data_IF_144193741126
#
_entry.id   IF_144193741126
#
_cell.length_a   1.000
_cell.length_b   1.000
_cell.length_c   1.000
_cell.angle_alpha   90.00
_cell.angle_beta   90.00
_cell.angle_gamma   90.00
#
_symmetry.space_group_name_H-M   'P 1'
#
loop_
_entity.id
_entity.type
_entity.pdbx_description
1 polymer ?
#
# COMPACT_ATOMS: atom_id res chain seq x y z
N UNK A 1 5.16 12.52 21.32
CA UNK A 1 5.58 13.96 20.47
C UNK A 1 7.27 13.45 18.74
N UNK A 2 7.82 12.69 19.67
CA UNK A 2 8.96 12.51 19.17
C UNK A 2 8.72 11.07 17.56
N UNK A 3 7.56 10.64 17.49
CA UNK A 3 7.31 9.71 16.71
C UNK A 3 6.67 10.29 15.45
N UNK A 4 5.99 11.49 15.79
CA UNK A 4 5.54 12.49 14.53
C UNK A 4 6.76 13.09 13.80
N UNK A 5 8.29 13.44 14.36
CA UNK A 5 8.65 13.75 13.72
C UNK A 5 9.57 12.81 12.62
N UNK A 6 9.74 11.44 12.88
CA UNK A 6 9.67 10.73 11.71
C UNK A 6 9.55 10.64 11.19
N UNK A 7 7.75 10.21 10.57
CA UNK A 7 7.46 9.60 9.48
C UNK A 7 7.07 10.97 8.40
N UNK A 8 7.61 12.13 9.03
CA UNK A 8 7.77 13.71 8.48
C UNK A 8 8.92 13.60 7.76
N UNK A 9 10.01 13.19 8.21
CA UNK A 9 10.97 13.35 7.77
C UNK A 9 11.32 12.05 6.59
N UNK A 10 10.82 10.39 6.78
CA UNK A 10 10.73 9.95 5.87
C UNK A 10 9.74 10.18 4.45
N UNK A 11 8.71 10.92 4.74
CA UNK A 11 7.99 11.15 3.44
C UNK A 11 8.64 12.02 3.12
N UNK A 12 8.87 13.57 3.63
CA UNK A 12 9.84 14.49 3.46
C UNK A 12 10.83 13.57 2.57
N UNK A 13 12.40 12.80 2.50
CA UNK A 13 13.22 12.46 2.10
C UNK A 13 12.91 12.00 0.87
N UNK A 14 11.47 11.54 0.76
CA UNK A 14 11.25 10.30 -0.63
C UNK A 14 10.42 11.63 -0.91
N UNK A 15 9.79 12.47 -1.10
CA UNK A 15 9.07 13.33 -2.32
C UNK A 15 10.31 14.36 -2.83
N UNK A 16 11.49 14.66 -1.60
CA UNK A 16 12.93 14.98 -2.22
C UNK A 16 13.40 14.43 -3.40
N UNK A 17 13.60 12.93 -3.59
CA UNK A 17 13.77 12.12 -4.57
C UNK A 17 12.73 12.23 -5.56
N UNK A 18 11.87 11.94 -5.36
CA UNK A 18 10.59 12.16 -6.25
C UNK A 18 11.21 13.60 -7.31
N UNK A 19 10.90 14.86 -6.25
CA UNK A 19 11.08 16.17 -7.02
C UNK A 19 12.48 15.79 -7.67
N UNK A 20 13.49 15.69 -7.77
CA UNK A 20 14.88 15.12 -8.14
C UNK A 20 14.75 14.37 -9.34
N UNK A 21 13.95 13.12 -9.48
CA UNK A 21 13.44 12.56 -10.39
C UNK A 21 12.59 13.18 -11.55
N UNK A 22 11.32 13.46 -10.85
CA UNK A 22 10.54 14.31 -11.76
C UNK A 22 10.64 16.02 -12.50
N UNK A 23 10.83 16.53 -11.76
CA UNK A 23 11.35 17.69 -12.17
C UNK A 23 13.17 18.21 -12.32
N UNK A 24 13.75 17.95 -12.09
CA UNK A 24 15.05 17.86 -11.95
C UNK A 24 15.60 16.91 -13.43
N UNK A 25 15.10 15.84 -13.82
CA UNK A 25 14.89 14.77 -14.54
C UNK A 25 16.53 13.64 -14.33
N UNK A 26 16.86 13.96 -13.26
CA UNK A 26 18.25 13.56 -12.42
C UNK A 26 18.29 12.34 -12.33
N UNK A 27 19.03 11.33 -12.67
CA UNK A 27 19.36 9.65 -11.64
C UNK A 27 19.54 9.76 -10.35
N UNK A 28 19.30 8.90 -9.04
CA UNK A 28 19.45 9.64 -8.25
C UNK A 28 19.81 8.31 -7.21
N UNK A 29 21.29 8.01 -6.18
CA UNK A 29 21.60 7.06 -5.62
C UNK A 29 20.65 7.59 -4.30
N UNK A 30 20.25 6.08 -3.58
CA UNK A 30 20.28 6.26 -2.32
C UNK A 30 20.33 5.33 -1.08
N UNK A 31 21.05 5.63 -0.56
CA UNK A 31 21.97 4.87 0.23
C UNK A 31 21.70 5.26 1.64
N UNK A 32 22.04 4.72 2.89
CA UNK A 32 22.14 4.98 4.41
C UNK A 32 23.24 3.93 4.40
N UNK A 33 23.38 3.64 6.17
CA UNK A 33 24.72 2.50 6.67
C UNK A 33 24.30 1.44 5.84
N UNK A 34 23.77 0.51 5.99
CA UNK A 34 23.51 -1.02 5.35
C UNK A 34 22.77 -1.31 4.32
N UNK A 35 21.97 -0.16 4.12
CA UNK A 35 20.69 0.05 2.67
C UNK A 35 19.65 -1.00 2.91
N UNK A 36 19.41 -1.75 4.07
CA UNK A 36 18.14 -2.66 4.24
C UNK A 36 17.10 -2.01 4.67
N UNK A 37 17.52 -0.85 5.83
CA UNK A 37 15.94 -0.08 6.72
C UNK A 37 15.65 1.30 6.06
N UNK A 38 16.14 2.32 6.48
CA UNK A 38 15.92 3.81 5.62
C UNK A 38 16.12 3.86 4.32
N UNK A 39 16.67 3.22 3.60
CA UNK A 39 16.97 2.88 1.96
C UNK A 39 15.18 2.34 1.55
N UNK A 40 15.10 1.36 1.89
CA UNK A 40 14.04 0.70 1.60
C UNK A 40 12.83 1.60 1.81
N UNK A 41 12.73 1.83 3.06
CA UNK A 41 11.54 3.13 3.08
C UNK A 41 11.86 3.82 2.28
N UNK A 42 12.51 4.88 1.91
CA UNK A 42 13.07 5.77 0.67
C UNK A 42 12.55 5.21 -0.72
N UNK A 43 13.00 4.37 -0.87
CA UNK A 43 13.01 3.33 -2.44
C UNK A 43 11.70 3.55 -2.86
N UNK A 44 10.61 2.55 -1.98
CA UNK A 44 9.69 2.26 -1.80
C UNK A 44 8.78 3.20 -2.05
N UNK A 45 8.59 4.34 -0.88
CA UNK A 45 7.89 5.32 -0.60
C UNK A 45 8.14 6.18 -2.26
N UNK A 46 9.27 6.67 -2.92
CA UNK A 46 9.21 7.30 -3.79
C UNK A 46 8.87 6.35 -5.63
N UNK A 47 9.38 5.73 -5.92
CA UNK A 47 8.46 4.25 -6.49
C UNK A 47 6.83 4.47 -6.18
N UNK A 48 6.37 4.24 -5.14
CA UNK A 48 5.39 4.23 -5.04
C UNK A 48 4.45 6.01 -5.22
N UNK A 49 5.20 7.05 -5.11
CA UNK A 49 4.81 8.35 -5.50
C UNK A 49 4.95 8.83 -6.96
N UNK A 50 6.04 7.76 -7.73
CA UNK A 50 6.51 8.25 -8.99
C UNK A 50 5.09 7.21 -9.85
N UNK A 51 5.25 5.58 -9.80
CA UNK A 51 5.00 4.62 -10.29
C UNK A 51 3.32 4.26 -9.91
N UNK A 52 2.79 4.40 -10.70
CA UNK A 52 0.94 4.05 -10.36
C UNK A 52 1.07 2.34 -10.75
N UNK A 53 1.73 1.78 -11.37
CA UNK A 53 1.65 0.81 -10.61
C UNK A 53 1.59 -0.13 -9.49
N UNK A 54 2.65 0.44 -9.01
CA UNK A 54 2.71 0.31 -7.15
C UNK A 54 1.61 0.70 -6.53
N UNK A 55 0.49 1.49 -7.21
CA UNK A 55 -0.31 1.81 -5.98
C UNK A 55 -1.92 1.06 -6.50
N UNK A 56 -1.61 0.21 -7.38
CA UNK A 56 -2.38 -1.33 -7.72
C UNK A 56 -2.45 -2.01 -6.44
N UNK A 57 -3.70 -3.02 -6.50
CA UNK A 57 -3.66 -4.26 -5.10
C UNK A 57 -2.04 -4.89 -5.23
N UNK A 58 -2.35 -5.05 -6.44
CA UNK A 58 -1.16 -6.59 -7.13
C UNK A 58 0.13 -5.48 -7.03
N UNK A 59 0.19 -4.24 -7.79
CA UNK A 59 1.88 -3.70 -8.06
C UNK A 59 2.26 -3.04 -6.38
N UNK A 60 1.60 -3.55 -5.14
CA UNK A 60 1.56 -2.83 -3.92
C UNK A 60 2.62 -4.05 -3.51
N UNK A 61 1.68 -5.17 -3.85
CA UNK A 61 2.35 -6.47 -3.35
C UNK A 61 3.70 -6.59 -3.25
N UNK A 62 3.90 -6.43 -4.95
CA UNK A 62 4.89 -6.66 -5.89
C UNK A 62 6.23 -6.11 -5.36
N UNK A 63 5.92 -4.28 -4.77
CA UNK A 63 6.54 -3.06 -4.39
C UNK A 63 7.40 -4.07 -3.12
N UNK A 64 6.51 -4.53 -1.94
CA UNK A 64 6.66 -5.41 -0.70
C UNK A 64 8.12 -6.37 -0.86
N UNK A 65 7.43 -7.01 -1.94
CA UNK A 65 8.58 -8.37 -2.31
C UNK A 65 9.46 -8.37 -2.79
N UNK A 66 9.63 -6.89 -3.88
CA UNK A 66 10.76 -6.35 -4.07
C UNK A 66 11.67 -5.53 -2.95
N UNK A 67 11.19 -4.67 -2.73
CA UNK A 67 11.83 -3.90 -2.19
C UNK A 67 12.26 -4.21 -0.67
N UNK A 68 11.63 -4.83 0.07
CA UNK A 68 11.64 -5.38 0.74
C UNK A 68 12.02 -6.44 1.30
N UNK A 69 11.35 -7.61 0.91
CA UNK A 69 11.54 -9.11 1.03
C UNK A 69 13.30 -9.76 0.23
N UNK A 70 12.69 -9.32 -1.09
CA UNK A 70 13.92 -9.32 -2.16
C UNK A 70 15.53 -8.53 -1.56
N UNK A 71 15.64 -7.19 -1.28
CA UNK A 71 16.57 -6.57 -1.02
C UNK A 71 17.04 -6.58 0.49
N UNK A 72 16.44 -8.04 1.03
CA UNK A 72 16.98 -8.18 2.50
C UNK A 72 16.37 -7.24 3.95
N UNK A 73 15.57 -6.89 3.48
CA UNK A 73 14.80 -6.25 5.13
C UNK A 73 14.99 -7.28 5.78
N UNK A 74 15.41 -7.02 7.20
CA UNK A 74 15.26 -8.10 8.15
C UNK A 74 14.48 -8.21 9.11
N UNK A 75 13.71 -8.91 8.49
CA UNK A 75 11.90 -8.96 9.10
C UNK A 75 12.04 -9.98 10.57
N UNK A 76 12.70 -11.11 10.80
CA UNK A 76 13.01 -11.81 11.77
C UNK A 76 13.54 -11.04 12.88
N UNK A 77 14.74 -10.75 12.48
CA UNK A 77 15.34 -9.72 13.38
C UNK A 77 14.84 -8.46 14.02
N UNK A 78 14.04 -7.69 13.07
CA UNK A 78 13.49 -6.51 13.29
C UNK A 78 11.99 -6.58 14.20
N UNK A 79 11.83 -7.91 13.60
CA UNK A 79 10.08 -7.83 14.27
C UNK A 79 10.51 -9.10 15.85
N UNK A 80 11.56 -9.90 15.64
CA UNK A 80 12.00 -10.47 16.70
C UNK A 80 10.68 -11.90 17.06
N UNK A 81 10.39 -11.99 15.73
CA UNK A 81 9.48 -13.38 15.59
C UNK A 81 9.92 -14.82 16.45
N UNK A 82 8.94 -15.22 17.48
CA UNK A 82 9.06 -16.19 18.12
C UNK A 82 10.53 -16.35 19.29
N UNK A 83 10.89 -15.13 19.50
CA UNK A 83 12.13 -14.64 20.46
C UNK A 83 11.54 -13.81 21.22
N UNK A 84 11.84 -15.03 22.69
CA UNK A 84 11.62 -14.05 24.10
C UNK A 84 12.00 -13.01 24.80
N UNK A 85 12.98 -12.33 23.48
CA UNK A 85 14.50 -11.42 24.18
C UNK A 85 13.82 -10.17 23.77
N UNK A 86 12.58 -9.83 24.53
CA UNK A 86 11.68 -8.39 24.23
C UNK A 86 13.02 -6.88 24.34
N UNK A 87 14.20 -7.03 24.80
CA UNK A 87 14.88 -6.04 24.80
C UNK A 87 16.12 -6.05 24.01
N UNK A 88 15.76 -6.94 22.92
CA UNK A 88 16.80 -6.88 21.82
C UNK A 88 16.94 -5.33 21.35
N UNK A 89 18.30 -4.84 20.75
CA UNK A 89 18.17 -3.50 20.28
C UNK A 89 18.16 -3.42 18.87
N UNK A 90 18.04 -4.63 18.30
CA UNK A 90 17.65 -4.59 17.01
C UNK A 90 16.37 -4.58 16.29
N UNK A 91 15.16 -5.09 17.36
CA UNK A 91 14.01 -4.86 17.59
C UNK A 91 13.64 -3.31 17.24
N UNK A 92 12.91 -3.23 16.04
CA UNK A 92 12.83 -1.56 15.15
C UNK A 92 11.35 -1.64 14.18
N UNK A 93 10.26 -0.58 14.52
CA UNK A 93 9.12 -0.73 13.64
C UNK A 93 9.34 -0.35 12.27
N UNK A 94 10.46 -0.16 11.27
CA UNK A 94 10.83 0.27 10.10
C UNK A 94 9.85 0.02 9.15
N UNK A 95 9.25 -1.47 9.00
CA UNK A 95 8.55 -1.77 7.88
C UNK A 95 6.93 -1.13 8.59
N UNK A 96 6.30 -0.98 9.84
CA UNK A 96 5.35 -0.29 10.27
C UNK A 96 5.41 1.16 9.47
N UNK A 97 6.54 2.00 9.88
CA UNK A 97 6.75 3.19 9.26
C UNK A 97 6.69 3.51 7.89
N UNK A 98 7.55 2.59 7.40
CA UNK A 98 6.97 2.46 5.85
C UNK A 98 5.35 2.46 5.89
N UNK A 99 4.37 1.37 6.31
CA UNK A 99 3.48 1.00 6.03
C UNK A 99 2.27 2.97 6.65
N UNK A 100 2.85 3.23 7.89
CA UNK A 100 2.34 4.48 8.44
C UNK A 100 2.12 5.33 7.07
N UNK A 101 3.17 6.02 6.49
CA UNK A 101 3.65 6.28 5.32
C UNK A 101 2.68 6.46 4.39
N UNK A 102 2.76 5.30 3.92
CA UNK A 102 1.42 4.71 2.76
C UNK A 102 0.51 5.29 3.14
N UNK A 103 -0.23 4.95 4.42
CA UNK A 103 -1.60 5.39 5.07
C UNK A 103 -1.85 7.20 4.68
N UNK A 104 -0.63 7.96 5.27
CA UNK A 104 -0.78 9.16 5.40
C UNK A 104 -0.92 9.53 3.39
N UNK A 105 -0.05 8.84 2.87
CA UNK A 105 -0.53 8.84 1.21
C UNK A 105 -1.76 8.75 0.93
N UNK A 106 -2.37 7.74 1.92
CA UNK A 106 -3.74 7.47 0.98
C UNK A 106 -4.82 8.44 1.67
N UNK A 107 -4.47 8.76 2.79
CA UNK A 107 -5.58 10.04 3.29
C UNK A 107 -5.49 11.10 2.56
N UNK A 108 -3.92 11.58 1.93
CA UNK A 108 -3.99 12.77 1.04
C UNK A 108 -4.56 12.57 -0.37
N UNK A 109 -4.56 11.20 -1.06
CA UNK A 109 -4.81 11.37 -2.00
C UNK A 109 -5.70 10.37 -2.34
N UNK A 110 -7.47 10.30 -1.95
CA UNK A 110 -7.95 8.90 -1.62
C UNK A 110 -8.58 8.38 -2.99
N UNK A 111 -8.22 8.93 -3.94
CA UNK A 111 -8.82 8.14 -5.22
C UNK A 111 -7.49 7.70 -6.13
N UNK A 112 -6.33 7.77 -5.66
CA UNK A 112 -4.78 7.56 -6.07
C UNK A 112 -4.22 5.88 -5.92
N UNK A 113 -5.32 5.57 -4.61
CA UNK A 113 -4.86 4.31 -4.39
C UNK A 113 -6.13 2.87 -4.76
N UNK A 114 -5.51 1.69 -5.53
CA UNK A 114 -6.46 0.46 -5.68
C UNK A 114 -6.93 -0.26 -4.12
N UNK A 115 -6.09 0.13 -3.04
CA UNK A 115 -6.12 -0.69 -1.93
C UNK A 115 -6.88 0.35 -0.87
N UNK A 116 -7.71 -0.15 -0.09
CA UNK A 116 -7.89 0.77 1.40
C UNK A 116 -7.02 0.72 2.48
N UNK A 117 -7.55 1.17 3.85
CA UNK A 117 -6.83 0.54 4.91
C UNK A 117 -6.95 -0.21 5.77
N UNK A 118 -8.46 -1.15 5.08
CA UNK A 118 -8.01 -2.46 5.95
C UNK A 118 -7.07 -3.55 5.20
N UNK A 119 -6.78 -3.40 4.01
CA UNK A 119 -5.67 -4.00 3.36
C UNK A 119 -4.11 -3.98 4.03
N UNK A 120 -3.94 -2.31 4.33
CA UNK A 120 -2.62 -2.14 5.32
C UNK A 120 -2.96 -2.35 6.83
N UNK A 121 -3.75 -2.41 7.37
CA UNK A 121 -3.82 -3.57 8.48
C UNK A 121 -3.58 -4.52 8.63
N UNK A 122 -4.73 -5.10 7.57
CA UNK A 122 -4.34 -6.65 7.40
C UNK A 122 -2.93 -7.10 7.44
N UNK A 123 -1.94 -6.25 6.53
CA UNK A 123 -0.65 -6.39 5.94
C UNK A 123 -0.09 -6.19 7.47
N UNK A 124 0.03 -5.80 8.37
CA UNK A 124 0.53 -5.31 10.08
C UNK A 124 0.21 -6.09 10.72
N UNK A 125 -1.08 -6.58 10.60
CA UNK A 125 -1.57 -7.60 11.59
C UNK A 125 -0.22 -9.24 11.29
N UNK A 126 -0.57 -9.79 9.97
CA UNK A 126 0.28 -10.27 9.48
C UNK A 126 1.46 -10.49 9.57
N UNK A 127 2.45 -9.32 9.43
CA UNK A 127 3.54 -8.91 10.07
C UNK A 127 4.15 -9.50 11.01
N UNK A 128 3.05 -9.68 12.15
CA UNK A 128 3.44 -10.01 13.78
C UNK A 128 2.81 -11.64 13.96
N UNK A 129 1.86 -11.89 13.10
CA UNK A 129 1.08 -13.56 13.49
C UNK A 129 1.74 -13.90 12.97
N UNK A 130 3.02 -14.25 12.27
CA UNK A 130 3.92 -14.98 11.65
C UNK A 130 3.05 -16.43 11.04
N UNK A 131 1.74 -16.38 10.77
CA UNK A 131 0.92 -17.16 9.93
C UNK A 131 1.25 -16.93 8.59
N UNK A 132 2.17 -16.91 7.78
CA UNK A 132 2.12 -16.64 6.39
C UNK A 132 4.16 -16.38 6.26
N UNK A 133 4.32 -17.31 5.41
CA UNK A 133 6.04 -17.26 5.10
C UNK A 133 6.41 -16.06 4.45
N UNK A 134 5.38 -15.09 3.98
CA UNK A 134 5.36 -13.58 3.73
C UNK A 134 6.63 -12.76 4.14
N UNK A 135 6.77 -12.63 5.27
CA UNK A 135 7.52 -11.72 6.58
C UNK A 135 8.55 -12.57 7.61
N UNK A 136 8.42 -14.13 7.16
CA UNK A 136 9.76 -14.46 8.09
C UNK A 136 10.89 -14.59 7.03
N UNK A 137 12.36 -14.93 8.21
CA UNK A 137 13.48 -14.77 7.66
C UNK A 137 13.90 -13.15 7.69
N UNK A 138 15.31 -12.81 7.27
CA UNK A 138 16.27 -11.76 6.98
C UNK A 138 16.88 -11.56 5.63
N UNK A 139 16.24 -12.31 4.79
CA UNK A 139 17.03 -12.56 3.67
C UNK A 139 16.40 -13.62 2.62
N UNK A 140 16.43 -12.75 1.04
CA UNK A 140 16.29 -13.93 0.46
C UNK A 140 16.98 -15.09 0.17
N UNK A 141 18.12 -15.35 0.20
CA UNK A 141 18.57 -16.47 0.34
C UNK A 141 18.29 -17.70 1.44
N UNK A 142 17.97 -16.75 2.58
CA UNK A 142 17.53 -17.67 3.58
C UNK A 142 15.86 -18.09 3.30
N UNK A 143 15.68 -17.14 2.80
CA UNK A 143 14.07 -17.98 2.21
C UNK A 143 14.33 -18.93 1.69
N UNK A 144 15.05 -18.97 0.39
CA UNK A 144 15.20 -20.07 -0.46
C UNK A 144 15.79 -21.34 0.35
N UNK A 145 17.01 -21.03 0.92
CA UNK A 145 17.94 -22.19 1.91
C UNK A 145 16.40 -22.65 2.40
N UNK A 146 15.36 -22.28 3.48
CA UNK A 146 14.75 -22.89 4.19
C UNK A 146 13.37 -23.03 3.63
N UNK A 147 13.37 -23.35 2.13
CA UNK A 147 12.00 -23.18 1.23
C UNK A 147 10.98 -22.93 1.95
N UNK A 148 10.64 -21.45 1.73
CA UNK A 148 10.02 -20.81 2.79
C UNK A 148 8.56 -21.04 1.47
N UNK A 149 9.08 -20.34 0.19
CA UNK A 149 7.64 -21.10 -0.80
C UNK A 149 7.09 -22.41 -1.27
N UNK A 150 7.92 -23.20 -0.28
CA UNK A 150 6.66 -24.50 -0.68
C UNK A 150 6.78 -24.99 0.68
N UNK A 151 7.17 -24.60 1.96
CA UNK A 151 6.69 -24.88 3.01
C UNK A 151 5.87 -24.16 4.11
N UNK A 152 5.52 -22.96 3.48
CA UNK A 152 4.57 -22.19 4.20
C UNK A 152 3.91 -21.71 2.74
N UNK A 153 2.51 -20.83 3.46
CA UNK A 153 1.53 -20.28 2.43
C UNK A 153 2.16 -18.63 2.45
N UNK A 154 1.92 -18.16 1.49
CA UNK A 154 1.61 -16.96 0.82
C UNK A 154 0.70 -15.73 1.75
N UNK A 155 0.82 -14.76 2.17
CA UNK A 155 -0.19 -13.69 2.70
C UNK A 155 -1.22 -13.25 1.44
N UNK A 156 -0.38 -12.77 -0.17
CA UNK A 156 -0.84 -12.41 -1.03
C UNK A 156 -1.99 -13.50 -1.54
N UNK A 157 -1.70 -14.96 -1.27
CA UNK A 157 -2.62 -16.01 -1.36
C UNK A 157 -4.10 -15.49 -0.62
N UNK A 158 -3.95 -15.17 0.28
CA UNK A 158 -5.43 -15.17 1.13
C UNK A 158 -6.11 -13.68 0.44
N UNK A 159 -5.09 -12.93 0.37
CA UNK A 159 -5.37 -11.37 0.14
C UNK A 159 -6.21 -11.36 -1.29
N UNK A 160 -5.89 -11.93 -2.63
CA UNK A 160 -5.96 -12.39 -3.35
C UNK A 160 -6.88 -13.22 -3.69
N UNK A 161 -7.28 -14.08 -2.79
CA UNK A 161 -8.71 -14.88 -2.43
C UNK A 161 -10.18 -14.11 -2.20
N UNK A 162 -9.92 -12.81 -1.22
CA UNK A 162 -10.84 -12.02 -0.64
C UNK A 162 -10.27 -10.49 -1.21
N UNK A 163 -9.91 -10.50 -2.67
CA UNK A 163 -9.61 -8.71 -3.05
C UNK A 163 -10.58 -7.85 -3.00
N UNK A 164 -11.83 -8.11 -2.98
CA UNK A 164 -12.56 -7.19 -3.12
C UNK A 164 -12.98 -6.39 -1.63
N UNK A 165 -12.94 -7.20 -0.87
CA UNK A 165 -12.70 -6.67 0.61
C UNK A 165 -11.73 -5.48 0.97
N UNK A 166 -10.57 -5.81 0.17
CA UNK A 166 -9.03 -4.27 0.07
C UNK A 166 -9.40 -3.38 -0.93
N UNK A 167 -10.29 -3.44 -1.88
CA UNK A 167 -10.39 -2.44 -2.97
C UNK A 167 -11.15 -1.29 -2.36
N UNK A 168 -10.29 0.11 -2.72
CA UNK A 168 -11.18 1.40 -2.59
C UNK A 168 -12.20 1.69 -4.14
N UNK A 169 -13.32 2.02 -3.51
CA UNK A 169 -14.42 2.03 -4.76
C UNK A 169 -14.17 3.25 -5.67
N UNK A 170 -12.90 4.57 -4.36
CA UNK A 170 -12.62 5.54 -4.91
C UNK A 170 -11.37 5.93 -5.85
N UNK A 171 -10.60 4.36 -6.53
CA UNK A 171 -9.91 4.53 -7.01
C UNK A 171 -10.25 4.85 -8.60
N UNK A 172 -9.57 5.90 -8.72
CA UNK A 172 -9.61 6.57 -10.48
C UNK A 172 -8.32 6.44 -10.61
N UNK A 173 -8.00 5.43 -12.26
CA UNK A 173 -6.89 4.90 -13.17
C UNK A 173 -6.35 6.32 -13.92
N UNK A 174 -7.28 7.37 -13.91
CA UNK A 174 -7.24 8.38 -14.34
C UNK A 174 -6.33 9.89 -13.36
N UNK A 175 -6.89 9.77 -12.30
CA UNK A 175 -6.21 10.24 -11.13
C UNK A 175 -4.64 9.97 -10.35
N UNK A 176 -5.12 8.57 -10.70
CA UNK A 176 -4.28 7.50 -9.95
C UNK A 176 -2.70 7.68 -11.53
N UNK A 177 -2.52 8.28 -12.73
CA UNK A 177 -1.52 7.91 -13.60
C UNK A 177 -0.52 9.03 -13.16
N UNK A 178 -0.57 10.32 -12.28
CA UNK A 178 0.07 11.46 -11.79
C UNK A 178 1.17 11.01 -11.05
N UNK A 179 1.87 11.36 -10.82
CA UNK A 179 2.99 11.50 -9.93
C UNK A 179 2.55 12.43 -8.37
N UNK A 180 2.68 11.74 -7.50
CA UNK A 180 2.03 12.48 -6.17
C UNK A 180 3.68 13.03 -5.43
N UNK A 181 3.33 13.89 -4.71
CA UNK A 181 3.52 14.97 -4.09
C UNK A 181 2.85 15.25 -2.85
N UNK A 182 3.08 14.74 -1.86
CA UNK A 182 2.57 14.91 -0.51
C UNK A 182 2.64 16.04 0.54
N UNK A 183 2.06 16.80 0.77
CA UNK A 183 2.14 17.87 1.99
C UNK A 183 2.99 17.35 2.86
N UNK A 184 4.31 17.44 2.89
CA UNK A 184 5.20 17.28 3.89
C UNK A 184 4.95 17.97 5.23
N UNK A 185 4.39 18.40 5.89
CA UNK A 185 3.94 19.15 6.90
C UNK A 185 3.45 18.19 8.18
N UNK A 186 4.02 18.40 9.56
CA UNK A 186 3.63 17.87 10.75
C UNK A 186 2.03 18.36 10.76
N UNK A 187 1.69 19.60 10.23
CA UNK A 187 0.47 19.92 10.74
C UNK A 187 -0.33 19.03 9.83
N UNK A 188 -0.40 18.28 8.76
CA UNK A 188 -1.33 17.74 7.73
C UNK A 188 -1.39 15.96 8.43
N UNK A 189 -0.06 15.53 9.09
CA UNK A 189 -0.22 13.96 9.44
C UNK A 189 -1.22 13.94 9.94
N UNK A 190 -2.27 12.90 10.06
CA UNK A 190 -2.98 12.18 11.13
C UNK A 190 -2.85 11.23 11.71
N UNK A 191 -2.81 11.32 12.95
CA UNK A 191 -2.62 9.45 13.69
C UNK A 191 -3.50 8.92 13.02
N UNK A 192 -2.88 7.59 12.70
CA UNK A 192 -3.75 6.19 12.17
C UNK A 192 -4.33 5.47 13.73
N UNK A 193 -5.46 6.46 13.60
CA UNK A 193 -6.29 6.02 14.84
C UNK A 193 -6.95 4.33 14.94
N UNK A 194 -7.79 4.09 13.46
CA UNK A 194 -7.82 2.65 13.03
C UNK A 194 -6.72 1.42 13.30
N UNK A 195 -5.61 1.97 13.61
CA UNK A 195 -4.14 0.60 13.90
C UNK A 195 -3.59 1.00 15.22
N UNK A 196 -3.49 2.16 15.83
CA UNK A 196 -2.56 2.37 16.91
C UNK A 196 -3.65 2.72 18.53
N UNK A 197 -4.86 3.19 17.90
CA UNK A 197 -6.26 2.76 19.03
C UNK A 197 -7.14 1.65 18.75
N UNK A 198 -7.38 0.64 18.04
CA UNK A 198 -8.46 -0.11 17.25
C UNK A 198 -8.93 -0.22 18.48
N UNK A 199 -8.31 -0.97 20.02
CA UNK A 199 -8.73 -1.36 20.87
C UNK A 199 -9.03 -0.64 22.22
N UNK A 200 -9.04 0.52 21.83
CA UNK A 200 -9.29 1.42 22.72
C UNK A 200 -11.13 1.90 22.93
N UNK A 201 -12.10 0.88 23.48
CA UNK A 201 -13.59 1.42 23.66
C UNK A 201 -13.90 2.13 23.53
N UNK A 202 -13.38 3.62 23.90
CA UNK A 202 -14.13 4.99 23.80
C UNK A 202 -13.85 5.29 22.41
N UNK A 203 -12.67 4.96 21.74
CA UNK A 203 -12.32 5.48 20.21
C UNK A 203 -13.14 4.77 19.06
N UNK A 204 -14.41 3.94 19.35
CA UNK A 204 -14.93 3.33 18.48
C UNK A 204 -14.47 2.97 16.98
N UNK A 205 -13.10 3.04 16.70
CA UNK A 205 -12.16 2.81 15.66
C UNK A 205 -12.22 1.42 15.23
N UNK A 206 -12.66 0.51 15.96
CA UNK A 206 -13.92 -1.23 15.30
C UNK A 206 -14.78 -0.77 14.75
N UNK A 207 -15.35 -0.20 14.83
CA UNK A 207 -17.06 0.24 14.33
C UNK A 207 -16.91 1.21 13.09
N UNK A 208 -16.29 2.06 12.97
CA UNK A 208 -15.59 2.85 11.85
C UNK A 208 -15.19 1.72 11.01
N UNK A 209 -14.36 1.26 11.41
CA UNK A 209 -13.69 0.09 9.93
C UNK A 209 -14.65 -0.42 9.69
N UNK A 210 -15.50 -1.35 11.05
CA UNK A 210 -16.66 -2.18 10.05
C UNK A 210 -17.54 -1.60 8.81
N UNK A 211 -18.22 -0.31 9.48
CA UNK A 211 -18.79 0.77 8.92
C UNK A 211 -18.42 0.90 7.29
N UNK A 212 -17.31 1.00 7.30
CA UNK A 212 -16.32 2.02 6.34
C UNK A 212 -16.27 0.18 5.12
N UNK A 213 -16.02 -0.85 5.78
CA UNK A 213 -16.67 -2.03 4.69
C UNK A 213 -17.51 -2.38 4.38
N UNK A 214 -18.68 -1.55 4.78
CA UNK A 214 -20.01 -1.89 4.10
C UNK A 214 -20.44 -1.07 3.35
N UNK A 215 -19.74 0.27 3.85
CA UNK A 215 -20.36 1.60 3.15
C UNK A 215 -19.35 0.92 1.43
N UNK A 216 -17.84 0.61 1.70
CA UNK A 216 -17.09 0.09 0.20
C UNK A 216 -17.45 -0.82 -0.06
N UNK A 217 -18.54 -1.92 0.27
CA UNK A 217 -18.85 -2.61 -0.37
C UNK A 217 -20.30 -2.34 -1.14
N UNK A 218 -20.55 -1.50 -0.82
CA UNK A 218 -21.88 -1.10 -1.33
C UNK A 218 -21.97 0.20 -2.21
N UNK A 219 -20.62 0.96 -2.33
CA UNK A 219 -19.80 1.69 -3.62
C UNK A 219 -19.51 0.41 -4.50
N UNK A 220 -18.95 -0.13 -4.31
CA UNK A 220 -18.24 -1.29 -5.39
C UNK A 220 -19.16 -1.96 -6.15
N UNK A 221 -20.29 -2.53 -5.10
CA UNK A 221 -21.93 -3.06 -6.36
C UNK A 221 -22.25 -1.56 -6.96
N UNK A 222 -22.37 -0.74 -6.01
CA UNK A 222 -23.08 0.33 -7.26
C UNK A 222 -22.60 1.02 -8.49
N UNK A 223 -21.05 0.66 -8.32
CA UNK A 223 -20.22 1.27 -9.59
C UNK A 223 -19.94 -0.02 -10.51
N UNK A 224 -20.24 -0.82 -9.89
CA UNK A 224 -20.50 -1.93 -11.18
C UNK A 224 -21.76 -2.03 -11.83
N UNK A 225 -22.88 -1.42 -11.04
CA UNK A 225 -23.75 -1.48 -12.15
C UNK A 225 -24.24 -0.46 -13.05
N UNK A 226 -23.57 0.69 -12.23
CA UNK A 226 -23.22 2.14 -12.99
C UNK A 226 -22.10 1.58 -14.56
N UNK A 227 -21.81 0.93 -14.03
CA UNK A 227 -20.52 0.70 -15.44
C UNK A 227 -21.38 -0.44 -16.46
N UNK A 228 -22.00 -1.13 -15.84
CA UNK A 228 -22.77 -1.92 -16.81
C UNK A 228 -23.93 -1.38 -17.85
N UNK A 229 -24.75 -0.19 -17.14
CA UNK A 229 -25.50 0.94 -17.32
C UNK A 229 -25.04 1.42 -18.32
N UNK A 230 -23.59 2.08 -18.24
CA UNK A 230 -22.96 3.16 -18.83
C UNK A 230 -22.46 1.71 -20.85
N UNK A 231 -21.79 0.80 -19.90
CA UNK A 231 -21.88 0.07 -21.74
C UNK A 231 -22.85 -0.35 -22.42
N UNK A 232 -24.05 -0.65 -21.53
CA UNK A 232 -25.40 -0.77 -22.16
C UNK A 232 -26.17 0.28 -23.22
N UNK A 233 -25.70 1.72 -22.21
CA UNK A 233 -25.84 2.83 -23.34
C UNK A 233 -24.88 3.14 -24.40
N UNK A 234 -24.14 2.78 -24.55
CA UNK A 234 -22.42 2.80 -25.41
C UNK A 234 -22.78 1.87 -26.57
N UNK A 235 -23.40 1.30 -26.24
CA UNK A 235 -23.24 -0.42 -27.11
C UNK A 235 -25.11 0.38 -28.19
N UNK A 236 -26.06 0.86 -27.45
CA UNK A 236 -27.16 1.20 -28.20
C UNK A 236 -26.63 2.51 -28.56
N UNK A 237 -26.38 3.60 -28.54
CA UNK A 237 -26.32 4.78 -29.29
C UNK A 237 -25.10 4.05 -30.45
N UNK A 238 -24.31 2.89 -30.29
CA UNK A 238 -23.30 3.00 -31.64
C UNK A 238 -24.19 1.83 -32.66
N UNK A 239 -25.22 1.10 -31.77
CA UNK A 239 -26.10 0.12 -33.10
C UNK A 239 -27.33 1.51 -33.36
N UNK A 240 -27.73 2.76 -33.32
CA UNK A 240 -28.51 3.85 -33.99
C UNK A 240 -27.38 4.71 -34.47
N UNK A 241 -26.51 4.82 -33.99
CA UNK A 241 -25.15 5.38 -35.69
C UNK A 241 -25.03 4.44 -36.66
N UNK A 242 -25.25 3.21 -36.68
CA UNK A 242 -25.00 2.40 -37.80
C UNK A 242 -26.04 2.45 -38.66
N UNK A 243 -27.59 2.74 -37.92
CA UNK A 243 -28.75 2.57 -39.10
C UNK A 243 -28.54 4.40 -39.70
N UNK A 244 -27.91 5.25 -39.24
CA UNK A 244 -27.99 6.17 -39.09
C UNK A 244 -27.13 6.90 -40.77
N UNK A 245 -26.43 5.91 -40.87
CA UNK A 245 -25.14 6.38 -42.08
C UNK A 245 -25.54 5.59 -43.02
N UNK A 246 -26.38 6.18 -44.15
CA UNK A 246 -26.99 5.48 -45.24
C UNK A 246 -25.68 5.67 -46.32
N UNK A 247 -25.62 4.19 -46.96
CA UNK A 247 -25.20 3.50 -48.37
C UNK A 247 -24.75 5.14 -49.09
N UNK A 248 -23.28 6.19 -49.74
CA UNK A 248 -23.52 6.80 -50.21
C UNK A 248 -23.27 5.87 -51.38
N UNK A 249 -23.68 5.85 -52.16
CA UNK A 249 -23.66 5.16 -53.94
C UNK A 249 -22.96 6.70 -54.32
#
# INVERSE_FOLDING_TARGET
>A
MRERFVFFLILSGAARIVDKIENHKTSVLVHCSDGWDRTAQLTALAMLMIDPYYRTLKGFQVLIEKEWCSFGHKFAQRIGHGDEKHSDTERSPVFLQFIDCVYQLTVQFPTAFEFNIVFLINILDHLYSCRFGTFLFNSEQQRCREMARQRTASLWSLINRDFERYLNPLYNTLTASHVLLPCCSGHRLKLWNEYYLRWNPADNSNQRLEDLQVVFRQMLRTRQGLMDKVQKLKAEIARQRNVTSPVVR
#
